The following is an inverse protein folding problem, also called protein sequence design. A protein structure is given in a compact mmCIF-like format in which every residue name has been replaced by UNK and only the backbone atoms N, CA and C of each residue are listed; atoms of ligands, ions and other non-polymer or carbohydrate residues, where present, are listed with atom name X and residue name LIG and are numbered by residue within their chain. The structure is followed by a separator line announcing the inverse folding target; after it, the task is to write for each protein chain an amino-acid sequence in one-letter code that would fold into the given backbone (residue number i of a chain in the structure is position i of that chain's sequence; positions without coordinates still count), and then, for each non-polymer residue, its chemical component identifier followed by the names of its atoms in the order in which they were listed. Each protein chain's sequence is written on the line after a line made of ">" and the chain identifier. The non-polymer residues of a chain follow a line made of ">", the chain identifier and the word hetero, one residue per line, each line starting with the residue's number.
data_IF_629258728554
#
_entry.id   IF_629258728554
#
_cell.length_a   1.000
_cell.length_b   1.000
_cell.length_c   1.000
_cell.angle_alpha   90.00
_cell.angle_beta   90.00
_cell.angle_gamma   90.00
#
_symmetry.space_group_name_H-M   'P 1'
#
loop_
_entity.id
_entity.type
_entity.pdbx_description
1 polymer ?
#
# COMPACT_ATOMS: atom_id res chain seq x y z
N UNK A 1 10.00 -3.63 -3.14
CA UNK A 1 9.66 -2.48 -2.85
C UNK A 1 9.90 -1.67 -1.50
N UNK A 2 10.44 -0.82 -1.32
CA UNK A 2 10.87 0.23 -0.26
C UNK A 2 9.77 1.35 -0.56
N UNK A 3 8.78 1.76 0.29
CA UNK A 3 7.78 2.81 0.23
C UNK A 3 8.91 4.07 1.22
N UNK A 4 9.22 5.26 0.76
CA UNK A 4 10.44 6.06 2.05
C UNK A 4 8.96 7.31 2.37
N UNK A 5 10.10 7.73 3.32
CA UNK A 5 9.18 8.85 3.88
C UNK A 5 7.67 9.02 4.42
N UNK A 6 7.56 7.92 5.13
CA UNK A 6 6.15 7.87 5.69
C UNK A 6 5.93 8.08 6.77
N UNK A 7 4.95 9.09 6.98
CA UNK A 7 5.21 10.09 8.69
C UNK A 7 3.45 9.93 9.02
N UNK A 8 3.43 9.41 10.20
CA UNK A 8 2.20 9.37 10.98
C UNK A 8 2.31 9.47 12.83
N UNK A 9 1.08 9.09 13.26
CA UNK A 9 1.86 10.09 14.83
C UNK A 9 2.36 8.56 15.31
N UNK A 10 2.96 8.71 16.58
CA UNK A 10 3.80 7.43 17.35
C UNK A 10 2.57 6.48 17.66
N UNK A 11 3.08 5.34 17.62
CA UNK A 11 2.34 3.99 18.17
C UNK A 11 1.44 3.10 17.29
N UNK A 12 1.15 1.80 17.61
CA UNK A 12 0.85 0.87 16.84
C UNK A 12 -0.38 1.44 15.71
N UNK A 13 0.30 1.13 14.44
CA UNK A 13 -0.92 1.25 13.28
C UNK A 13 -1.10 0.53 12.07
N UNK A 14 -2.14 0.25 12.01
CA UNK A 14 -2.48 -0.66 10.96
C UNK A 14 -2.47 -0.07 9.76
N UNK A 15 -1.39 -0.61 8.77
CA UNK A 15 -1.83 0.66 7.36
C UNK A 15 -2.42 -0.67 6.14
N UNK A 16 -2.86 -0.13 5.15
CA UNK A 16 -3.40 -0.47 3.95
C UNK A 16 -2.25 -0.70 2.77
N UNK A 17 -1.83 -1.02 2.24
CA UNK A 17 -1.13 -1.24 0.80
C UNK A 17 -2.10 -1.88 -0.34
N UNK A 18 -2.40 -0.29 -0.96
CA UNK A 18 -2.97 -0.86 -2.35
C UNK A 18 -1.64 -0.68 -3.65
N UNK A 19 -1.19 -1.84 -4.40
CA UNK A 19 -0.45 -2.02 -5.49
C UNK A 19 -1.38 -1.90 -6.80
N UNK A 20 -1.55 -0.55 -7.83
CA UNK A 20 -2.34 -0.24 -8.43
C UNK A 20 -1.15 -0.97 -10.12
N UNK A 21 -2.02 -1.84 -10.92
CA UNK A 21 -1.30 -2.08 -11.68
C UNK A 21 -1.28 -1.06 -13.02
N UNK A 22 -0.19 -1.54 -14.62
CA UNK A 22 -0.73 -0.26 -14.80
C UNK A 22 -1.55 0.12 -15.99
N UNK A 23 -2.88 -1.18 -15.85
CA UNK A 23 -4.48 -0.87 -16.17
C UNK A 23 -4.91 -0.38 -15.37
N UNK A 24 -4.65 0.02 -14.22
CA UNK A 24 -5.39 0.38 -12.61
C UNK A 24 -5.92 -0.48 -12.39
N UNK A 25 -6.07 -1.45 -12.26
CA UNK A 25 -6.65 -2.68 -11.38
C UNK A 25 -5.73 -2.68 -10.25
N UNK A 26 -5.99 -2.94 -8.95
CA UNK A 26 -5.94 -3.36 -7.73
C UNK A 26 -5.15 -4.82 -7.84
N UNK A 27 -4.19 -4.84 -7.65
CA UNK A 27 -3.60 -6.23 -6.78
C UNK A 27 -4.17 -6.70 -6.14
N UNK A 28 -5.20 -7.72 -5.39
CA UNK A 28 -5.50 -8.56 -4.29
C UNK A 28 -5.37 -9.91 -4.32
N UNK A 29 -6.02 -10.46 -3.03
CA UNK A 29 -6.06 -12.21 -2.91
C UNK A 29 -7.26 -12.36 -2.44
N UNK A 30 -8.33 -11.20 -2.48
CA UNK A 30 -9.65 -11.39 -2.36
C UNK A 30 -10.57 -10.29 -2.64
N UNK A 31 -11.46 -9.99 -3.05
CA UNK A 31 -12.34 -8.41 -3.01
C UNK A 31 -12.76 -8.15 -2.19
N UNK A 32 -12.75 -9.03 -0.98
CA UNK A 32 -13.30 -8.81 0.15
C UNK A 32 -12.44 -7.91 1.13
N UNK A 33 -11.04 -7.89 0.67
CA UNK A 33 -10.14 -7.08 1.42
C UNK A 33 -10.83 -5.92 1.14
N UNK A 34 -10.66 -5.32 1.98
CA UNK A 34 -11.23 -3.91 1.90
C UNK A 34 -11.11 -2.74 3.02
N UNK A 35 -10.70 -1.81 2.84
CA UNK A 35 -10.52 -0.68 4.02
C UNK A 35 -11.47 0.90 3.50
N UNK A 36 -12.60 1.32 4.98
CA UNK A 36 -13.00 2.50 4.69
C UNK A 36 -12.11 3.78 4.25
N UNK A 37 -12.38 5.13 3.16
CA UNK A 37 -11.26 5.21 2.83
C UNK A 37 -12.05 6.79 2.13
N UNK A 38 -12.44 7.94 2.53
CA UNK A 38 -13.14 9.13 1.99
C UNK A 38 -14.60 8.83 1.68
N UNK A 39 -15.43 8.07 2.27
CA UNK A 39 -16.77 7.71 2.44
C UNK A 39 -16.62 6.76 1.48
N UNK A 40 -15.75 6.16 0.82
CA UNK A 40 -15.94 5.14 -0.18
C UNK A 40 -15.13 3.52 0.93
N UNK A 41 -15.26 2.16 -0.21
CA UNK A 41 -14.53 1.43 0.06
C UNK A 41 -13.41 0.77 -0.90
N UNK A 42 -12.43 1.03 -0.60
CA UNK A 42 -11.19 0.10 -1.32
C UNK A 42 -10.73 -1.18 -1.02
N UNK A 43 -10.34 -1.30 -1.58
CA UNK A 43 -9.51 -2.96 -1.98
C UNK A 43 -8.04 -2.73 -1.48
N UNK A 44 -7.45 -3.78 -0.35
CA UNK A 44 -6.21 -3.45 -0.56
C UNK A 44 -5.19 -4.57 -0.57
N UNK A 45 -4.03 -4.56 -1.34
CA UNK A 45 -2.77 -5.52 -1.58
C UNK A 45 -2.54 -6.52 -0.48
N UNK A 46 -2.14 -5.63 0.42
CA UNK A 46 -1.35 -6.00 1.80
C UNK A 46 -2.01 -5.35 3.05
N UNK A 47 -2.33 -5.72 3.99
CA UNK A 47 -2.57 -4.98 5.51
C UNK A 47 -1.40 -5.46 6.59
N UNK A 48 -1.05 -4.32 7.32
CA UNK A 48 0.40 -4.57 7.75
C UNK A 48 0.02 -3.65 8.91
N UNK A 49 0.65 -4.68 10.17
CA UNK A 49 0.34 -3.63 11.06
C UNK A 49 2.12 -3.18 12.05
N UNK A 50 2.46 -1.97 11.78
CA UNK A 50 3.72 -1.02 12.28
C UNK A 50 3.39 -0.53 13.51
N UNK A 51 4.89 -0.21 14.20
CA UNK A 51 4.93 0.32 15.58
C UNK A 51 5.39 1.75 14.73
N UNK A 52 5.23 2.98 15.12
CA UNK A 52 5.47 4.03 14.75
C UNK A 52 5.97 4.86 15.77
N UNK A 53 7.59 5.58 15.49
CA UNK A 53 8.23 6.34 16.49
C UNK A 53 8.01 7.55 16.38
N UNK A 54 7.26 8.51 14.93
CA UNK A 54 7.23 9.78 15.03
C UNK A 54 8.29 10.42 13.78
N UNK A 55 9.38 9.28 13.93
CA UNK A 55 10.42 9.52 12.51
C UNK A 55 9.53 9.07 11.33
N UNK A 56 10.46 9.81 10.50
CA UNK A 56 10.35 8.88 9.13
C UNK A 56 10.87 7.67 8.87
N UNK A 57 9.81 6.74 8.34
CA UNK A 57 9.77 5.39 8.21
C UNK A 57 10.16 5.00 6.72
N UNK A 58 11.02 3.86 6.49
CA UNK A 58 10.51 3.10 5.31
C UNK A 58 9.78 1.80 5.32
N UNK A 59 8.91 1.48 4.64
CA UNK A 59 8.73 0.52 4.67
C UNK A 59 8.81 -0.58 3.54
N UNK A 60 8.83 -1.12 3.77
CA UNK A 60 9.31 -2.26 2.82
C UNK A 60 7.98 -3.22 2.65
N UNK A 61 7.57 -3.41 1.42
CA UNK A 61 6.54 -3.79 0.21
C UNK A 61 6.78 -5.04 -0.31
N UNK A 62 6.38 -5.81 0.41
CA UNK A 62 6.53 -7.75 -0.55
C UNK A 62 5.38 -8.33 -0.78
N UNK A 63 4.97 -8.77 -2.30
CA UNK A 63 4.12 -9.12 -2.94
C UNK A 63 4.61 -10.29 -3.07
N UNK A 64 3.83 -11.62 -2.33
CA UNK A 64 4.26 -12.68 -2.75
C UNK A 64 3.40 -13.24 -4.70
N UNK A 65 4.29 -12.98 -5.48
CA UNK A 65 3.26 -13.24 -6.83
C UNK A 65 2.92 -15.07 -6.82
N UNK A 66 1.55 -14.78 -6.89
CA UNK A 66 1.29 -16.17 -7.34
C UNK A 66 0.47 -15.52 -8.80
N UNK A 67 0.74 -14.51 -9.48
CA UNK A 67 0.18 -13.76 -10.36
C UNK A 67 1.52 -13.24 -11.15
N UNK A 68 1.39 -13.35 -12.73
CA UNK A 68 2.75 -12.85 -13.39
C UNK A 68 2.55 -11.23 -13.69
N UNK A 69 3.81 -10.28 -13.06
CA UNK A 69 3.46 -8.96 -13.17
C UNK A 69 4.01 -8.97 -14.50
N UNK A 70 3.37 -8.23 -15.29
CA UNK A 70 3.43 -7.56 -16.91
C UNK A 70 4.00 -6.49 -16.70
N UNK A 71 5.01 -5.97 -17.84
CA UNK A 71 5.48 -4.86 -17.75
C UNK A 71 4.82 -3.71 -17.77
N UNK A 72 5.73 -2.55 -17.39
CA UNK A 72 4.33 -1.15 -17.24
C UNK A 72 4.79 -0.29 -15.91
N UNK A 73 4.44 0.65 -15.53
CA UNK A 73 4.62 1.38 -14.39
C UNK A 73 3.10 1.01 -13.23
N UNK A 74 3.78 0.53 -12.01
CA UNK A 74 2.79 0.47 -10.76
C UNK A 74 2.92 1.12 -9.84
N UNK A 75 2.23 1.75 -9.41
CA UNK A 75 1.75 2.31 -7.99
C UNK A 75 1.71 1.38 -7.06
N UNK A 76 2.47 2.13 -5.58
CA UNK A 76 1.97 1.85 -4.27
C UNK A 76 1.85 2.74 -3.23
N UNK A 77 0.56 2.77 -3.28
CA UNK A 77 -0.21 3.82 -2.09
C UNK A 77 -0.54 3.32 -1.05
N UNK A 78 0.19 3.82 0.12
CA UNK A 78 0.16 3.85 1.92
C UNK A 78 -0.62 4.70 2.46
N UNK A 79 -2.08 3.87 2.84
CA UNK A 79 -3.52 4.49 3.58
C UNK A 79 -3.07 4.25 5.15
N UNK A 80 -3.57 5.39 6.45
CA UNK A 80 -3.77 4.75 7.68
C UNK A 80 -4.55 5.81 8.30
N UNK A 81 -5.18 5.38 8.85
CA UNK A 81 -6.44 6.00 9.66
C UNK A 81 -7.10 7.25 8.71
N UNK A 82 -7.50 6.51 7.33
CA UNK A 82 -8.43 7.38 6.74
C UNK A 82 -7.19 8.26 5.99
N UNK A 83 -6.22 8.31 5.68
CA UNK A 83 -5.26 8.97 5.02
C UNK A 83 -4.43 8.42 4.31
N UNK A 84 -4.31 9.00 3.34
CA UNK A 84 -3.22 8.36 2.41
C UNK A 84 -1.55 9.34 2.56
N UNK A 85 -0.83 8.30 3.91
CA UNK A 85 0.08 8.55 4.36
C UNK A 85 1.81 8.06 3.13
N UNK A 86 2.26 7.90 2.28
CA UNK A 86 2.70 7.63 1.30
C UNK A 86 2.17 7.12 -0.13
N UNK A 87 3.06 7.24 -0.92
CA UNK A 87 2.75 6.66 -2.54
C UNK A 87 4.89 6.73 -3.44
N UNK A 88 4.57 5.44 -4.03
CA UNK A 88 5.76 5.88 -4.73
C UNK A 88 5.33 4.78 -6.46
N UNK A 89 5.90 4.99 -7.26
CA UNK A 89 5.91 4.31 -8.57
C UNK A 89 7.20 3.69 -8.79
N UNK A 90 6.99 2.43 -9.14
CA UNK A 90 8.35 1.16 -9.79
C UNK A 90 7.92 1.06 -11.21
N UNK A 91 8.99 0.44 -12.13
CA UNK A 91 8.26 -0.08 -13.17
C UNK A 91 9.20 -1.43 -13.08
N UNK A 92 8.10 -2.71 -13.96
CA UNK A 92 8.65 -3.67 -14.40
C UNK A 92 8.65 -3.67 -15.68
N UNK A 93 9.75 -3.97 -15.91
CA UNK A 93 10.63 -4.60 -17.41
C UNK A 93 10.20 -5.96 -17.79
#
# INVERSE_FOLDING_TARGET
>A
TVVKNITAENGERTIYIRITKPDNDVLTKSASNTFPYENRTLVYSIKKYIEYNGEEQNINVFWDVEEFLYAGNYRVDIFEGGNLIGSQTFTVN
#
